data_IF_695195154199
#
_entry.id   IF_695195154199
#
_cell.length_a   1.000
_cell.length_b   1.000
_cell.length_c   1.000
_cell.angle_alpha   90.00
_cell.angle_beta   90.00
_cell.angle_gamma   90.00
#
_symmetry.space_group_name_H-M   'P 1'
#
loop_
_entity.id
_entity.type
_entity.pdbx_description
1 polymer ?
#
# COMPACT_ATOMS: atom_id res chain seq x y z
N UNK A 1 27.85 29.28 2.83
CA UNK A 1 27.23 27.94 3.23
C UNK A 1 25.56 28.32 3.05
N UNK A 2 25.14 28.43 1.64
CA UNK A 2 23.23 28.57 1.58
C UNK A 2 22.78 27.61 2.17
N UNK A 3 21.70 27.80 3.19
CA UNK A 3 21.07 27.32 3.94
C UNK A 3 19.70 25.90 2.90
N UNK A 4 20.54 24.77 2.78
CA UNK A 4 19.06 24.11 2.06
C UNK A 4 17.88 24.53 2.57
N UNK A 5 17.06 24.55 1.86
CA UNK A 5 15.66 25.23 1.81
C UNK A 5 14.56 23.98 2.33
N UNK A 6 14.13 24.06 3.48
CA UNK A 6 13.27 23.12 3.91
C UNK A 6 11.70 23.67 3.80
N UNK A 7 11.40 23.82 2.57
CA UNK A 7 9.91 24.00 1.73
C UNK A 7 9.15 23.17 2.27
N UNK A 8 9.41 21.89 2.61
CA UNK A 8 8.50 20.91 2.74
C UNK A 8 8.49 20.23 4.07
N UNK A 9 7.16 20.30 4.82
CA UNK A 9 6.77 19.37 6.03
C UNK A 9 6.31 18.10 6.07
N UNK A 10 5.86 17.77 4.83
CA UNK A 10 4.92 16.06 4.44
C UNK A 10 4.76 16.27 2.69
N UNK A 11 5.10 14.61 2.57
CA UNK A 11 5.18 14.13 0.87
C UNK A 11 4.52 12.82 1.16
N UNK A 12 3.32 12.59 0.18
CA UNK A 12 2.72 11.86 -0.08
C UNK A 12 3.18 11.08 -1.32
N UNK A 13 2.91 9.60 -1.07
CA UNK A 13 3.70 8.81 -2.79
C UNK A 13 2.42 7.92 -2.73
N UNK A 14 2.10 8.00 -4.48
CA UNK A 14 0.64 7.55 -4.72
C UNK A 14 1.04 6.31 -5.87
N UNK A 15 0.47 5.59 -6.39
CA UNK A 15 0.96 5.12 -7.84
C UNK A 15 -0.92 4.22 -8.16
N UNK A 16 -1.00 4.44 -9.15
CA UNK A 16 -2.34 3.95 -10.10
C UNK A 16 -2.32 2.99 -10.80
N UNK A 17 -2.98 2.13 -10.71
CA UNK A 17 -2.94 0.81 -11.69
C UNK A 17 -4.74 0.08 -11.96
N UNK A 18 -4.82 -1.09 -12.45
CA UNK A 18 -6.16 -1.66 -12.00
C UNK A 18 -5.65 -2.94 -10.97
N UNK A 19 -7.32 -3.11 -10.70
CA UNK A 19 -7.11 -3.68 -9.49
C UNK A 19 -8.73 -4.63 -9.81
N UNK A 20 -8.57 -5.95 -9.66
CA UNK A 20 -10.07 -6.97 -9.34
C UNK A 20 -10.33 -6.97 -8.25
N UNK A 21 -11.52 -6.55 -7.99
CA UNK A 21 -11.99 -7.29 -6.45
C UNK A 21 -13.05 -8.33 -6.65
N UNK A 22 -12.83 -9.38 -5.55
CA UNK A 22 -14.13 -10.23 -6.22
C UNK A 22 -14.60 -10.79 -4.24
N UNK A 23 -15.53 -11.03 -4.45
CA UNK A 23 -16.18 -11.64 -2.84
C UNK A 23 -16.85 -12.82 -2.85
N UNK A 24 -17.99 -13.46 -1.70
CA UNK A 24 -18.31 -14.41 -2.52
C UNK A 24 -19.92 -13.97 -2.82
N UNK A 25 -20.17 -12.62 -2.41
CA UNK A 25 -21.73 -12.54 -2.61
C UNK A 25 -21.96 -11.88 -4.46
N UNK A 26 -20.46 -11.38 -5.14
CA UNK A 26 -20.96 -10.61 -6.10
C UNK A 26 -19.84 -11.17 -7.21
N UNK A 27 -20.57 -10.97 -8.64
CA UNK A 27 -19.13 -11.15 -9.59
C UNK A 27 -17.83 -10.59 -9.26
N UNK A 28 -17.04 -10.49 -9.93
CA UNK A 28 -15.90 -10.22 -9.73
C UNK A 28 -15.87 -8.84 -10.87
N UNK A 29 -15.06 -7.80 -10.47
CA UNK A 29 -15.36 -6.69 -10.77
C UNK A 29 -13.84 -5.62 -11.13
N UNK A 30 -13.46 -5.23 -12.00
CA UNK A 30 -12.82 -4.50 -12.50
C UNK A 30 -12.96 -3.07 -12.50
N UNK A 31 -11.64 -2.37 -10.99
CA UNK A 31 -11.98 -1.18 -10.98
C UNK A 31 -10.03 -0.67 -10.91
N UNK A 32 -10.80 0.88 -11.20
CA UNK A 32 -9.12 1.34 -10.82
C UNK A 32 -8.58 1.54 -9.24
N UNK A 33 -7.59 1.08 -9.22
CA UNK A 33 -6.56 1.09 -7.88
C UNK A 33 -5.97 1.83 -7.82
N UNK A 34 -5.42 2.19 -6.30
CA UNK A 34 -4.41 3.58 -5.74
C UNK A 34 -3.47 3.09 -4.41
N UNK A 35 -2.32 2.60 -4.47
CA UNK A 35 -1.44 2.82 -3.68
C UNK A 35 -1.25 4.16 -3.01
N UNK A 36 -1.52 4.44 -2.06
CA UNK A 36 -1.48 5.27 -0.93
C UNK A 36 -0.72 5.74 -0.11
N UNK A 37 0.37 6.27 0.35
CA UNK A 37 1.01 6.53 1.51
C UNK A 37 -0.34 6.85 2.73
N UNK A 38 -0.21 6.70 3.72
CA UNK A 38 -1.52 6.53 5.47
C UNK A 38 -1.24 8.25 5.10
N UNK A 39 -0.54 9.47 4.79
CA UNK A 39 -0.74 10.45 4.92
C UNK A 39 -1.48 11.05 3.83
N UNK A 40 -1.51 10.49 2.72
CA UNK A 40 -2.22 11.09 1.20
C UNK A 40 -3.28 11.62 1.66
N UNK A 41 -4.82 11.12 1.97
CA UNK A 41 -5.82 11.84 2.57
C UNK A 41 -5.65 12.97 3.26
N UNK A 42 -4.93 12.58 4.38
CA UNK A 42 -4.75 13.88 5.44
C UNK A 42 -3.83 15.11 4.65
N UNK A 43 -3.60 14.84 3.51
CA UNK A 43 -2.96 16.30 2.78
C UNK A 43 -3.58 16.48 1.81
N UNK A 44 -4.63 16.19 1.28
CA UNK A 44 -5.76 16.42 0.47
C UNK A 44 -6.83 16.76 1.32
N UNK A 45 -6.77 16.86 2.68
CA UNK A 45 -7.91 17.48 3.27
C UNK A 45 -8.62 16.57 2.80
N UNK A 46 -8.87 15.71 2.42
CA UNK A 46 -10.37 14.55 2.33
C UNK A 46 -10.71 13.57 3.24
N UNK A 47 -11.51 13.95 4.19
CA UNK A 47 -12.21 13.04 4.91
C UNK A 47 -12.85 12.25 4.50
N UNK A 48 -12.23 10.94 4.91
CA UNK A 48 -13.06 9.58 4.26
C UNK A 48 -14.51 9.47 5.30
N UNK A 49 -15.55 9.04 4.50
CA UNK A 49 -17.07 9.32 4.57
C UNK A 49 -17.48 8.43 6.02
N UNK A 50 -16.98 6.94 5.68
CA UNK A 50 -17.33 6.01 6.68
C UNK A 50 -15.79 5.39 6.75
N UNK A 51 -16.03 4.80 8.48
CA UNK A 51 -14.59 4.73 9.01
C UNK A 51 -13.33 5.42 9.50
N UNK A 52 -12.47 5.11 9.98
CA UNK A 52 -11.14 5.83 9.94
C UNK A 52 -10.75 5.85 8.11
N UNK A 53 -9.58 6.87 8.68
CA UNK A 53 -8.68 6.91 7.46
C UNK A 53 -7.33 5.80 7.59
N UNK A 54 -6.39 5.45 6.65
CA UNK A 54 -5.62 4.52 6.87
C UNK A 54 -4.22 4.82 8.45
N UNK A 55 -4.30 3.92 9.02
CA UNK A 55 -3.48 3.60 10.61
C UNK A 55 -1.92 3.79 9.96
N UNK A 56 -0.85 4.52 10.38
CA UNK A 56 0.18 3.95 10.24
C UNK A 56 1.16 3.19 10.38
N UNK A 57 0.43 2.05 11.13
CA UNK A 57 0.91 0.14 11.29
C UNK A 57 0.22 -0.39 10.25
N UNK A 58 -0.65 -0.02 9.01
CA UNK A 58 -1.34 -0.74 8.50
C UNK A 58 -0.50 -0.54 6.54
N UNK A 59 0.56 0.53 7.19
CA UNK A 59 1.67 1.13 5.97
C UNK A 59 2.76 0.04 6.38
N UNK A 60 3.11 -1.11 7.45
CA UNK A 60 3.96 -1.38 7.41
C UNK A 60 4.48 -2.86 7.10
N UNK A 61 5.76 -3.49 7.12
CA UNK A 61 5.72 -4.73 6.38
C UNK A 61 5.21 -5.81 7.57
N UNK A 62 4.10 -6.79 6.62
CA UNK A 62 3.06 -7.66 7.04
C UNK A 62 2.23 -7.11 7.99
N UNK A 63 2.09 -5.78 7.66
CA UNK A 63 0.53 -5.24 8.25
C UNK A 63 -0.79 -5.72 7.50
N UNK A 64 -2.23 -6.04 8.28
CA UNK A 64 -3.51 -6.33 7.62
C UNK A 64 -3.42 -5.71 6.51
N UNK A 65 -3.56 -6.17 5.51
CA UNK A 65 -4.07 -5.67 4.04
C UNK A 65 -5.64 -5.07 4.24
N UNK A 66 -5.89 -3.79 4.08
CA UNK A 66 -6.79 -3.01 4.38
C UNK A 66 -7.24 -2.08 2.76
N UNK A 67 -8.36 -1.57 2.97
CA UNK A 67 -9.08 -1.15 1.30
C UNK A 67 -9.69 -0.32 1.91
N UNK A 68 -9.78 1.09 1.44
CA UNK A 68 -10.91 2.29 1.47
C UNK A 68 -11.69 2.01 -0.13
N UNK A 69 -12.57 2.42 0.02
CA UNK A 69 -13.83 2.01 -1.34
C UNK A 69 -14.16 3.70 -1.65
N UNK A 70 -14.57 3.81 -3.23
CA UNK A 70 -15.14 4.41 -3.64
C UNK A 70 -16.61 4.87 -3.56
N UNK A 71 -17.11 5.91 -3.40
CA UNK A 71 -18.59 5.77 -3.24
C UNK A 71 -19.46 5.02 -4.27
N UNK A 72 -18.83 5.20 -5.38
CA UNK A 72 -19.24 4.55 -6.75
C UNK A 72 -19.34 3.09 -6.36
N UNK A 73 -18.03 2.15 -6.29
CA UNK A 73 -17.94 0.90 -5.95
C UNK A 73 -18.41 0.47 -4.61
N UNK A 74 -18.58 1.11 -3.19
CA UNK A 74 -19.72 0.96 -2.36
C UNK A 74 -21.43 1.37 -2.43
N UNK A 75 -21.73 1.87 -3.63
CA UNK A 75 -23.06 1.92 -3.68
C UNK A 75 -23.76 1.23 -5.12
N UNK A 76 -22.83 0.88 -6.00
CA UNK A 76 -23.03 -0.13 -6.91
C UNK A 76 -23.39 -1.86 -6.43
N UNK A 77 -22.03 -1.81 -5.77
CA UNK A 77 -21.77 -2.98 -5.43
C UNK A 77 -22.51 -3.29 -3.87
N UNK A 78 -22.58 -2.68 -2.80
CA UNK A 78 -23.06 -3.05 -1.33
C UNK A 78 -24.21 -2.33 -1.31
N UNK A 79 -24.68 -1.58 -2.47
CA UNK A 79 -26.42 -0.89 -2.45
C UNK A 79 -26.30 0.23 -0.84
N UNK A 80 -24.87 0.84 -0.74
CA UNK A 80 -24.83 2.29 0.52
C UNK A 80 -25.39 1.28 1.76
N UNK A 81 -24.43 -0.12 2.13
CA UNK A 81 -24.84 -0.57 3.45
C UNK A 81 -23.50 -0.52 4.25
N UNK A 82 -24.02 0.28 5.21
CA UNK A 82 -22.50 0.80 5.99
C UNK A 82 -22.38 -0.40 6.37
N UNK A 83 -22.48 -1.65 6.97
CA UNK A 83 -22.01 -2.72 7.84
C UNK A 83 -20.85 -3.36 6.47
N UNK A 84 -20.55 -2.71 5.37
CA UNK A 84 -19.71 -3.27 4.45
C UNK A 84 -18.13 -2.93 5.36
N UNK A 85 -17.72 -1.85 6.32
CA UNK A 85 -16.97 -1.47 6.98
C UNK A 85 -16.64 -3.23 7.86
N UNK A 86 -15.50 -3.28 8.06
CA UNK A 86 -15.10 -5.07 8.64
C UNK A 86 -15.23 -6.00 7.45
N UNK A 87 -15.93 -6.23 6.43
CA UNK A 87 -16.36 -7.29 5.76
C UNK A 87 -15.01 -6.99 4.90
N UNK A 88 -14.43 -8.45 4.70
CA UNK A 88 -13.11 -8.88 3.78
C UNK A 88 -13.67 -9.11 2.25
N UNK A 89 -12.65 -8.50 1.32
CA UNK A 89 -12.79 -8.65 0.01
C UNK A 89 -11.28 -8.95 -0.53
N UNK A 90 -11.60 -9.78 -1.87
CA UNK A 90 -10.10 -10.06 -2.37
C UNK A 90 -9.63 -9.04 -3.38
N UNK A 91 -8.37 -7.92 -3.76
CA UNK A 91 -8.02 -7.62 -3.94
C UNK A 91 -7.00 -7.77 -5.15
N UNK A 92 -7.26 -8.23 -6.59
CA UNK A 92 -6.30 -9.23 -7.12
C UNK A 92 -5.76 -10.49 -6.46
N UNK A 93 -7.15 -11.16 -6.31
CA UNK A 93 -6.91 -12.10 -5.53
C UNK A 93 -5.81 -12.26 -3.54
N UNK A 94 -5.53 -11.40 -3.05
CA UNK A 94 -5.11 -10.75 -1.76
C UNK A 94 -6.14 -10.24 -1.07
N UNK A 95 -6.69 -11.55 0.23
CA UNK A 95 -7.55 -11.25 0.75
C UNK A 95 -7.41 -9.51 1.83
N UNK A 96 -8.47 -8.61 2.00
CA UNK A 96 -8.20 -7.39 2.06
C UNK A 96 -9.49 -7.00 3.12
N UNK A 97 -9.54 -6.49 4.05
CA UNK A 97 -10.55 -5.60 4.90
C UNK A 97 -10.56 -4.50 4.30
N UNK A 98 -12.04 -4.07 4.46
CA UNK A 98 -12.64 -3.04 3.85
C UNK A 98 -12.76 -1.95 5.41
N UNK A 99 -11.83 -1.02 5.60
CA UNK A 99 -11.87 0.10 6.60
C UNK A 99 -12.89 1.15 6.59
N UNK A 100 -12.72 1.43 5.28
CA UNK A 100 -13.23 2.99 5.21
C UNK A 100 -14.09 3.25 3.57
N UNK A 101 -14.96 4.36 3.49
CA UNK A 101 -15.40 4.63 2.00
C UNK A 101 -15.15 6.07 1.88
N UNK A 102 -14.51 6.64 0.85
CA UNK A 102 -14.30 7.89 0.35
C UNK A 102 -15.84 8.61 -0.13
N UNK A 103 -16.13 10.12 -0.18
CA UNK A 103 -17.10 10.33 -0.19
C UNK A 103 -17.24 10.44 -1.68
N UNK A 104 -18.75 11.01 -2.49
CA UNK A 104 -18.98 10.88 -3.61
C UNK A 104 -18.16 12.26 -4.29
N UNK A 105 -17.63 12.00 -5.50
CA UNK A 105 -16.65 12.68 -6.23
C UNK A 105 -15.31 12.69 -6.10
N UNK A 106 -14.92 11.41 -4.96
CA UNK A 106 -13.69 11.88 -4.56
C UNK A 106 -12.74 10.32 -5.60
N UNK A 107 -11.60 11.05 -6.37
CA UNK A 107 -11.32 10.14 -7.42
C UNK A 107 -9.75 10.13 -7.21
N UNK A 108 -9.58 11.14 -6.09
CA UNK A 108 -8.08 11.74 -6.03
C UNK A 108 -7.45 10.50 -5.47
N UNK A 109 -6.06 9.83 -5.10
CA UNK A 109 -5.07 10.55 -6.39
C UNK A 109 -5.58 9.20 -7.66
N UNK A 110 -5.39 9.62 -9.09
CA UNK A 110 -5.13 8.94 -10.28
C UNK A 110 -6.43 8.32 -10.68
N UNK A 111 -7.76 9.12 -10.67
CA UNK A 111 -9.17 8.27 -10.74
C UNK A 111 -9.50 7.10 -9.88
N UNK A 112 -8.85 6.84 -8.53
CA UNK A 112 -9.06 5.77 -7.87
C UNK A 112 -10.25 5.52 -8.06
N UNK A 113 -11.15 4.14 -7.95
CA UNK A 113 -11.89 3.90 -7.15
C UNK A 113 -12.00 3.10 -5.73
N UNK A 114 -10.56 2.58 -5.57
CA UNK A 114 -10.11 2.23 -4.87
C UNK A 114 -9.01 2.22 -3.83
N UNK A 115 -8.40 2.55 -2.89
CA UNK A 115 -6.93 2.89 -1.98
C UNK A 115 -6.47 1.98 -1.19
N UNK A 116 -5.37 1.44 -1.42
CA UNK A 116 -4.52 0.40 -0.31
C UNK A 116 -3.29 1.37 -0.05
N UNK A 117 -2.77 1.07 1.24
CA UNK A 117 -1.68 1.58 2.35
C UNK A 117 -0.90 0.78 0.74
N UNK A 118 0.23 1.74 0.72
CA UNK A 118 1.56 1.66 -0.10
C UNK A 118 2.60 0.72 0.83
N UNK A 119 2.32 -0.34 0.94
CA UNK A 119 3.63 -1.08 1.60
C UNK A 119 4.58 -1.30 0.84
N UNK A 120 5.53 -1.63 1.85
CA UNK A 120 7.05 -1.97 0.98
C UNK A 120 7.21 -3.36 0.78
N UNK A 121 6.93 -3.76 -0.56
CA UNK A 121 6.68 -5.00 -0.89
C UNK A 121 8.21 -5.98 -0.84
N UNK A 122 8.43 -7.03 -0.54
CA UNK A 122 9.33 -7.76 -0.92
C UNK A 122 10.43 -7.59 -1.76
N UNK A 123 10.06 -7.76 -2.98
CA UNK A 123 10.51 -7.35 -4.27
C UNK A 123 11.36 -6.43 -4.21
N UNK A 124 11.23 -5.45 -3.09
CA UNK A 124 12.66 -4.15 -3.44
C UNK A 124 13.42 -4.29 -2.65
N UNK A 125 13.59 -5.00 -1.64
CA UNK A 125 14.83 -5.95 -1.05
C UNK A 125 15.54 -6.89 -1.73
N UNK A 126 15.09 -7.63 -2.62
CA UNK A 126 15.54 -8.65 -3.43
C UNK A 126 16.40 -7.93 -4.49
N UNK A 127 16.69 -6.67 -4.96
CA UNK A 127 17.75 -5.92 -5.81
C UNK A 127 18.57 -5.38 -4.62
N UNK A 128 18.63 -5.76 -3.52
CA UNK A 128 20.06 -5.63 -2.62
C UNK A 128 20.97 -6.50 -1.91
N UNK A 129 20.42 -7.56 -2.73
CA UNK A 129 21.09 -9.06 -2.43
C UNK A 129 21.58 -9.44 -3.79
N UNK A 130 22.02 -9.19 -5.09
CA UNK A 130 23.30 -9.11 -5.88
C UNK A 130 24.43 -8.51 -5.53
N UNK A 131 24.86 -9.04 -4.68
CA UNK A 131 26.94 -9.06 -4.44
C UNK A 131 26.85 -9.41 -5.91
N UNK A 132 27.66 -8.53 -6.55
CA UNK A 132 28.29 -8.65 -7.79
C UNK A 132 29.60 -8.94 -7.18
N UNK A 133 30.06 -10.88 -6.73
CA UNK A 133 31.11 -11.36 -6.32
C UNK A 133 31.52 -12.20 -8.28
N UNK A 134 31.53 -11.20 -8.97
CA UNK A 134 33.27 -11.16 -9.67
C UNK A 134 33.99 -11.54 -9.39
N UNK A 135 34.79 -12.41 -8.80
CA UNK A 135 36.84 -12.69 -8.75
C UNK A 135 36.95 -13.63 -9.49
N UNK A 136 37.24 -13.60 -10.65
CA UNK A 136 37.78 -14.46 -11.12
C UNK A 136 39.67 -14.15 -10.83
N UNK A 137 40.17 -15.70 -10.28
CA UNK A 137 41.53 -15.37 -10.05
C UNK A 137 41.88 -16.58 -8.78
N UNK A 138 42.00 -17.78 -9.12
CA UNK A 138 42.76 -18.37 -8.36
C UNK A 138 43.57 -18.51 -6.80
N UNK A 139 43.42 -19.86 -6.38
CA UNK A 139 43.86 -20.58 -6.00
C UNK A 139 43.73 -19.86 -4.15
N UNK A 140 43.66 -20.42 -3.36
CA UNK A 140 44.56 -20.51 -1.95
C UNK A 140 43.29 -20.53 -0.67
N UNK A 141 43.11 -22.23 -0.03
CA UNK A 141 43.65 -22.22 1.47
C UNK A 141 42.81 -21.43 2.69
N UNK A 142 42.14 -22.56 3.47
CA UNK A 142 42.23 -21.93 5.02
C UNK A 142 41.19 -20.94 5.32
N UNK A 143 39.71 -21.23 5.63
CA UNK A 143 38.96 -20.34 6.64
C UNK A 143 39.15 -21.05 7.82
N UNK A 144 40.02 -20.21 8.53
CA UNK A 144 40.02 -20.65 10.31
C UNK A 144 39.11 -19.27 10.79
N UNK A 145 38.24 -19.52 11.64
CA UNK A 145 37.89 -18.80 12.77
C UNK A 145 38.60 -18.08 13.74
N UNK A 146 38.47 -16.76 14.16
CA UNK A 146 38.68 -16.36 15.57
C UNK A 146 37.89 -15.08 15.22
N UNK A 147 36.53 -15.27 15.68
CA UNK A 147 36.16 -15.08 17.58
C UNK A 147 36.86 -13.68 18.22
N UNK A 148 36.38 -12.53 17.90
CA UNK A 148 36.24 -11.21 18.68
C UNK A 148 36.60 -11.71 20.41
N UNK A 149 37.98 -11.24 21.29
CA UNK A 149 37.58 -10.95 22.79
C UNK A 149 38.11 -9.71 22.98
N UNK A 150 37.56 -8.82 23.93
CA UNK A 150 37.72 -7.96 24.48
C UNK A 150 39.25 -7.59 24.76
#
# INVERSE_FOLDING_TARGET
>A
MAPVSTCFTDLAAFTGGTANLSDNDHAPERVNGSLASAITFRLLRQPVLLGPDFLPAESERGADRVVILGYEVWQNRYGDDPDVIGRMLRVNEEPSTIVGVMPKGMQCPSNADTWRPLQPTDDLDQRDRRCISSTSGSTAIGCSRRVCSS
#
